data_IF_297372229896
#
_entry.id   IF_297372229896
#
_cell.length_a   1.000
_cell.length_b   1.000
_cell.length_c   1.000
_cell.angle_alpha   90.00
_cell.angle_beta   90.00
_cell.angle_gamma   90.00
#
_symmetry.space_group_name_H-M   'P 1'
#
loop_
_entity.id
_entity.type
_entity.pdbx_description
1 polymer ?
#
# COMPACT_ATOMS: atom_id res chain seq x y z
N UNK A 1 -12.81 -17.07 20.34
CA UNK A 1 -11.39 -18.07 20.55
C UNK A 1 -11.10 -17.13 22.41
N UNK A 2 -10.91 -18.33 23.18
CA UNK A 2 -10.88 -17.75 24.48
C UNK A 2 -9.58 -18.06 24.67
N UNK A 3 -8.32 -16.97 24.86
CA UNK A 3 -6.69 -16.91 25.23
C UNK A 3 -6.91 -17.19 26.79
N UNK A 4 -5.78 -17.43 27.47
CA UNK A 4 -5.73 -18.44 28.53
C UNK A 4 -5.20 -17.09 29.48
N UNK A 5 -5.40 -17.04 30.77
CA UNK A 5 -5.24 -15.97 30.78
C UNK A 5 -3.54 -15.29 31.40
N UNK A 6 -2.67 -16.01 31.43
CA UNK A 6 -1.80 -16.08 30.93
C UNK A 6 -0.84 -15.64 29.88
N UNK A 7 -1.46 -15.33 28.45
CA UNK A 7 -1.43 -14.76 27.37
C UNK A 7 -1.94 -13.35 27.35
N UNK A 8 -3.33 -13.07 28.09
CA UNK A 8 -4.06 -11.92 28.74
C UNK A 8 -2.95 -11.18 29.20
N UNK A 9 -2.54 -11.69 30.58
CA UNK A 9 -1.15 -10.81 31.44
C UNK A 9 -0.17 -10.42 30.65
N UNK A 10 0.56 -11.48 29.69
CA UNK A 10 1.61 -10.83 28.88
C UNK A 10 1.71 -9.35 27.75
N UNK A 11 0.41 -10.16 27.05
CA UNK A 11 -0.11 -9.27 26.01
C UNK A 11 -0.13 -7.47 26.72
N UNK A 12 -0.86 -7.38 27.80
CA UNK A 12 -1.29 -6.24 28.81
C UNK A 12 -0.11 -5.74 29.20
N UNK A 13 0.65 -6.43 29.56
CA UNK A 13 2.62 -6.20 30.32
C UNK A 13 2.87 -5.56 28.81
N UNK A 14 2.58 -5.61 27.71
CA UNK A 14 3.37 -5.04 27.12
C UNK A 14 2.82 -3.53 26.60
N UNK A 15 1.86 -3.20 26.81
CA UNK A 15 1.49 -2.03 26.55
C UNK A 15 1.15 -0.70 27.68
N UNK A 16 1.89 0.56 27.29
CA UNK A 16 1.85 1.65 27.80
C UNK A 16 0.65 1.99 27.46
N UNK A 17 -0.36 2.39 29.15
CA UNK A 17 -1.36 3.18 29.25
C UNK A 17 -1.17 4.09 29.82
N UNK A 18 -0.56 5.08 29.63
CA UNK A 18 0.15 6.20 30.66
C UNK A 18 -0.78 7.33 29.92
N UNK A 19 -1.25 7.49 28.87
CA UNK A 19 -2.70 8.15 28.79
C UNK A 19 -3.99 7.50 28.43
N UNK A 20 -4.49 7.27 29.58
CA UNK A 20 -5.98 6.68 29.62
C UNK A 20 -7.31 7.40 28.31
N UNK A 21 -7.11 8.21 27.78
CA UNK A 21 -7.99 9.00 27.22
C UNK A 21 -7.48 8.60 25.61
N UNK A 22 -6.19 8.34 25.25
CA UNK A 22 -5.27 8.39 24.32
C UNK A 22 -4.95 6.83 23.72
N UNK A 23 -4.08 7.06 22.76
CA UNK A 23 -3.79 5.58 21.75
C UNK A 23 -2.93 4.70 23.67
N UNK A 24 -2.79 3.43 23.47
CA UNK A 24 -2.42 2.45 24.49
C UNK A 24 -1.22 1.92 23.71
N UNK A 25 -0.22 2.51 23.50
CA UNK A 25 1.36 2.29 22.67
C UNK A 25 1.66 0.84 23.26
N UNK A 26 1.46 -0.31 21.67
CA UNK A 26 2.26 -1.68 22.24
C UNK A 26 3.97 -0.98 22.11
N UNK A 27 4.50 -1.38 23.19
CA UNK A 27 6.01 -1.64 23.41
C UNK A 27 7.07 -2.44 23.26
N UNK A 28 6.35 -3.21 22.71
CA UNK A 28 7.07 -4.87 22.08
C UNK A 28 7.45 -4.50 20.44
N UNK A 29 8.07 -6.48 20.21
CA UNK A 29 8.21 -6.18 19.14
C UNK A 29 7.44 -6.12 17.75
N UNK A 30 7.68 -5.21 16.67
CA UNK A 30 6.99 -4.65 15.55
C UNK A 30 7.12 -5.48 14.07
N UNK A 31 6.19 -5.56 12.99
CA UNK A 31 6.74 -6.00 11.91
C UNK A 31 7.00 -5.06 11.09
N UNK A 32 7.65 -5.49 9.87
CA UNK A 32 7.59 -4.12 9.14
C UNK A 32 6.97 -3.02 8.91
N UNK A 33 6.21 -3.02 8.96
CA UNK A 33 4.83 -1.97 8.54
C UNK A 33 4.55 -1.08 9.62
N UNK A 34 4.87 -1.73 10.83
CA UNK A 34 4.97 -0.85 11.86
C UNK A 34 4.12 -0.97 13.00
N UNK A 35 3.12 -2.42 12.56
CA UNK A 35 2.22 -3.00 13.37
C UNK A 35 2.81 -3.63 14.73
N UNK A 36 2.57 -3.37 15.85
CA UNK A 36 2.81 -4.38 17.07
C UNK A 36 3.05 -5.68 17.07
N UNK A 37 3.42 -6.89 17.34
CA UNK A 37 3.48 -8.46 16.93
C UNK A 37 4.04 -8.91 18.57
N UNK A 38 2.85 -9.86 18.67
CA UNK A 38 3.17 -10.77 19.62
C UNK A 38 3.59 -12.22 19.44
N UNK A 39 3.73 -13.03 19.72
CA UNK A 39 4.20 -14.32 19.28
C UNK A 39 2.77 -15.51 19.98
N UNK A 40 1.74 -16.18 19.64
CA UNK A 40 0.90 -16.94 20.46
C UNK A 40 1.56 -18.44 19.76
N UNK A 41 1.91 -19.35 20.20
CA UNK A 41 1.70 -20.55 20.16
C UNK A 41 2.99 -20.85 19.01
N UNK A 42 3.49 -20.45 18.84
CA UNK A 42 4.80 -19.99 18.02
C UNK A 42 4.83 -19.55 16.89
N UNK A 43 4.04 -18.75 16.27
CA UNK A 43 2.79 -17.81 15.09
C UNK A 43 2.73 -16.35 16.10
N UNK A 44 3.65 -15.59 15.39
CA UNK A 44 3.02 -14.39 15.12
C UNK A 44 1.89 -13.96 14.83
N UNK A 45 1.53 -13.05 15.45
CA UNK A 45 0.34 -12.48 15.59
C UNK A 45 0.11 -10.89 15.76
N UNK A 46 -1.04 -10.11 14.91
CA UNK A 46 -0.49 -8.89 15.18
C UNK A 46 -1.54 -8.30 16.47
N UNK A 47 -0.70 -7.38 16.99
CA UNK A 47 -1.53 -7.08 18.71
C UNK A 47 -2.93 -6.45 18.39
N UNK A 48 -2.73 -5.27 17.33
CA UNK A 48 -4.25 -5.04 17.50
C UNK A 48 -5.19 -6.21 17.47
N UNK A 49 -4.81 -7.11 16.69
CA UNK A 49 -5.99 -7.77 16.51
C UNK A 49 -6.33 -8.82 17.57
N UNK A 50 -5.13 -9.30 18.59
CA UNK A 50 -5.16 -10.02 19.69
C UNK A 50 -6.40 -8.95 20.81
N UNK A 51 -5.83 -7.22 20.86
CA UNK A 51 -6.69 -6.53 21.34
C UNK A 51 -7.62 -6.19 21.12
N UNK A 52 -8.19 -6.57 20.03
CA UNK A 52 -9.90 -6.02 19.54
C UNK A 52 -10.31 -7.33 20.22
N UNK A 53 -9.54 -8.72 20.05
CA UNK A 53 -10.52 -10.42 20.34
C UNK A 53 -10.38 -10.17 21.96
N UNK A 54 -9.52 -10.06 22.56
CA UNK A 54 -9.51 -9.93 23.84
C UNK A 54 -10.75 -9.11 24.64
N UNK A 55 -11.30 -7.78 24.04
CA UNK A 55 -11.87 -7.18 24.22
C UNK A 55 -13.69 -7.25 23.73
N UNK A 56 -13.51 -7.83 22.42
CA UNK A 56 -14.75 -7.50 21.82
C UNK A 56 -15.17 -9.18 21.70
N UNK A 57 -14.39 -9.91 21.17
CA UNK A 57 -14.40 -11.51 20.87
C UNK A 57 -13.87 -11.93 19.09
N UNK A 58 -14.43 -12.87 18.57
CA UNK A 58 -13.91 -12.96 17.59
C UNK A 58 -14.36 -12.04 15.96
N UNK A 59 -12.97 -11.69 15.21
CA UNK A 59 -13.11 -11.11 14.44
C UNK A 59 -13.73 -11.48 13.07
N UNK A 60 -15.13 -11.45 12.82
CA UNK A 60 -15.74 -12.21 11.47
C UNK A 60 -14.93 -12.05 10.31
N UNK A 61 -15.05 -13.29 9.60
CA UNK A 61 -14.26 -13.38 8.21
C UNK A 61 -14.77 -12.33 7.49
N UNK A 62 -13.44 -11.56 6.70
CA UNK A 62 -13.57 -10.77 5.51
C UNK A 62 -13.31 -9.20 6.29
N UNK A 63 -13.17 -9.57 7.70
CA UNK A 63 -13.08 -8.09 8.30
C UNK A 63 -12.11 -8.04 8.72
N UNK A 64 -10.98 -6.85 8.70
CA UNK A 64 -10.21 -6.16 9.03
C UNK A 64 -10.55 -5.01 10.21
N UNK A 65 -9.47 -4.87 11.36
CA UNK A 65 -9.38 -4.19 12.19
C UNK A 65 -8.38 -3.02 12.08
N UNK A 66 -9.35 -1.94 12.19
CA UNK A 66 -9.30 -0.36 11.30
C UNK A 66 -8.76 0.48 12.55
N UNK A 67 -8.15 1.54 12.37
CA UNK A 67 -7.61 2.60 13.48
C UNK A 67 -8.15 3.72 13.35
N UNK A 68 -9.28 4.36 13.93
CA UNK A 68 -9.73 5.75 14.03
C UNK A 68 -8.25 6.82 14.46
N UNK A 69 -7.87 6.66 15.05
CA UNK A 69 -6.22 7.29 15.37
C UNK A 69 -5.17 6.85 14.10
N UNK A 70 -5.33 5.95 13.15
CA UNK A 70 -4.18 6.00 12.41
C UNK A 70 -2.35 5.61 12.94
N UNK A 71 -2.77 5.47 14.50
CA UNK A 71 -1.43 5.25 14.68
C UNK A 71 -1.39 3.53 14.77
N UNK A 72 -0.43 2.78 13.87
CA UNK A 72 -0.10 1.29 14.35
C UNK A 72 0.31 0.70 15.28
N UNK A 73 0.59 1.04 16.07
CA UNK A 73 1.16 0.82 17.54
C UNK A 73 -0.05 0.88 18.57
N UNK A 74 -0.86 1.57 18.30
CA UNK A 74 -2.34 1.39 18.78
C UNK A 74 -3.11 0.26 19.23
N UNK A 75 -3.07 0.06 20.62
CA UNK A 75 -3.91 -1.48 20.57
C UNK A 75 -5.34 -1.12 21.77
N UNK A 76 -5.58 0.59 21.89
CA UNK A 76 -6.93 0.68 22.75
C UNK A 76 -7.96 0.39 21.91
N UNK A 77 -8.53 -0.33 22.53
CA UNK A 77 -9.81 -1.18 21.87
C UNK A 77 -10.84 -0.17 21.62
N UNK A 78 -11.05 0.95 21.74
CA UNK A 78 -11.81 2.09 21.33
C UNK A 78 -11.65 2.91 20.50
N UNK A 79 -10.17 2.69 19.80
CA UNK A 79 -9.66 3.39 18.93
C UNK A 79 -9.47 2.37 17.59
N UNK A 80 -10.22 1.25 17.66
CA UNK A 80 -10.71 0.13 17.14
C UNK A 80 -11.54 0.13 16.46
N UNK A 81 -11.61 -0.40 15.38
CA UNK A 81 -12.95 -0.82 14.34
C UNK A 81 -13.38 -1.62 13.67
N UNK A 82 -13.89 -2.90 13.14
CA UNK A 82 -14.21 -3.72 12.13
C UNK A 82 -14.57 -2.91 10.45
N UNK A 83 -13.97 -3.30 9.94
CA UNK A 83 -14.36 -2.74 8.46
C UNK A 83 -13.50 -3.55 7.56
N UNK A 84 -14.42 -3.66 5.88
CA UNK A 84 -13.99 -4.00 4.85
C UNK A 84 -12.82 -3.89 4.03
N UNK A 85 -12.30 -4.23 3.35
CA UNK A 85 -11.39 -3.30 2.40
C UNK A 85 -11.85 -2.24 1.65
N UNK A 86 -12.64 -1.88 1.86
CA UNK A 86 -13.94 -0.49 0.98
C UNK A 86 -13.63 0.38 2.31
N UNK A 87 -13.85 -0.05 3.36
CA UNK A 87 -13.98 1.05 5.00
C UNK A 87 -12.79 1.73 4.95
N UNK A 88 -11.85 0.90 5.57
CA UNK A 88 -10.65 1.34 5.11
C UNK A 88 -9.67 2.38 3.85
N UNK A 89 -10.27 1.83 2.61
CA UNK A 89 -10.46 3.10 1.58
C UNK A 89 -10.70 4.16 2.02
N UNK A 90 -11.83 4.27 2.34
CA UNK A 90 -12.50 5.58 1.93
C UNK A 90 -12.37 6.21 4.03
N UNK A 91 -11.99 5.49 5.03
CA UNK A 91 -11.45 6.33 5.54
C UNK A 91 -10.01 7.00 5.24
N UNK A 92 -9.21 6.27 4.81
CA UNK A 92 -8.06 6.72 4.19
C UNK A 92 -8.25 8.16 3.18
N UNK A 93 -9.80 8.03 2.19
CA UNK A 93 -9.56 9.29 1.74
C UNK A 93 -10.28 10.38 2.32
N UNK A 94 -11.10 9.96 3.19
CA UNK A 94 -11.59 11.11 4.04
C UNK A 94 -10.91 11.70 5.17
N UNK A 95 -9.56 11.06 5.45
CA UNK A 95 -8.58 11.96 6.00
C UNK A 95 -7.29 11.62 5.27
N UNK A 96 -7.75 12.45 3.96
CA UNK A 96 -6.70 12.83 2.86
C UNK A 96 -5.52 11.90 3.12
N UNK A 97 -5.06 10.47 2.97
CA UNK A 97 -3.92 10.04 3.56
C UNK A 97 -3.62 9.48 1.98
N UNK A 98 -4.57 8.90 1.08
CA UNK A 98 -4.34 8.68 -0.28
C UNK A 98 -3.04 9.64 -0.95
N UNK A 99 -2.09 8.76 -0.74
CA UNK A 99 -1.21 9.82 -1.80
C UNK A 99 -1.08 8.61 -3.63
N UNK A 100 -2.19 9.26 -4.36
CA UNK A 100 -2.33 8.47 -5.67
C UNK A 100 -1.13 9.27 -6.05
N UNK A 101 -0.10 9.13 -5.83
CA UNK A 101 1.01 9.66 -6.91
C UNK A 101 1.21 8.88 -7.81
N UNK A 102 0.73 9.35 -8.96
CA UNK A 102 0.90 8.26 -10.85
C UNK A 102 2.59 8.03 -10.52
N UNK A 103 3.10 6.50 -10.56
CA UNK A 103 3.84 6.21 -11.08
C UNK A 103 3.96 6.48 -12.43
N UNK A 104 4.35 7.78 -13.02
CA UNK A 104 4.67 7.61 -14.27
C UNK A 104 5.66 7.48 -14.94
N UNK A 105 6.00 6.66 -16.14
CA UNK A 105 7.14 6.49 -17.06
C UNK A 105 8.20 5.37 -16.61
N UNK A 106 9.40 5.56 -16.25
CA UNK A 106 10.18 4.40 -16.39
C UNK A 106 10.27 3.84 -13.98
N UNK A 107 9.47 4.90 -13.30
CA UNK A 107 8.90 5.03 -12.06
C UNK A 107 8.61 3.48 -12.09
N UNK A 108 7.25 3.39 -12.90
CA UNK A 108 6.30 2.28 -12.65
C UNK A 108 6.97 1.21 -12.80
N UNK A 109 6.41 -0.04 -11.88
CA UNK A 109 6.93 -1.03 -11.70
C UNK A 109 7.07 -2.31 -12.54
N UNK A 110 6.51 -1.97 -13.48
CA UNK A 110 6.17 -2.77 -14.87
C UNK A 110 6.13 -2.18 -16.17
N UNK A 111 7.16 -1.23 -16.06
CA UNK A 111 7.59 -0.36 -17.03
C UNK A 111 8.70 -1.34 -18.33
N UNK A 112 8.72 -1.36 -19.46
CA UNK A 112 9.85 -2.07 -20.39
C UNK A 112 10.56 -1.10 -20.92
N UNK A 113 9.73 0.40 -20.99
CA UNK A 113 10.41 1.37 -21.35
C UNK A 113 11.01 2.43 -20.33
N UNK A 114 11.73 3.55 -21.00
CA UNK A 114 12.43 4.54 -20.04
C UNK A 114 11.86 5.72 -20.93
N UNK A 115 12.19 6.91 -20.64
CA UNK A 115 12.42 8.08 -20.97
C UNK A 115 13.06 8.35 -22.12
N UNK A 116 14.14 7.83 -21.83
CA UNK A 116 15.30 7.66 -23.67
C UNK A 116 14.79 6.95 -24.07
N UNK A 117 14.61 5.40 -24.11
CA UNK A 117 13.51 4.93 -25.42
C UNK A 117 12.43 5.51 -26.10
N UNK A 118 11.37 6.08 -24.82
CA UNK A 118 10.50 6.78 -25.51
C UNK A 118 10.65 7.70 -26.50
N UNK A 119 11.98 8.87 -25.56
CA UNK A 119 11.75 9.65 -26.58
C UNK A 119 12.87 9.47 -28.03
N UNK A 120 13.39 8.28 -28.22
CA UNK A 120 13.23 7.52 -29.50
C UNK A 120 13.04 6.97 -30.56
N UNK A 121 12.14 6.28 -29.47
CA UNK A 121 10.87 5.94 -30.23
C UNK A 121 9.61 7.00 -31.08
N UNK A 122 9.66 8.01 -30.35
CA UNK A 122 9.10 9.55 -31.11
C UNK A 122 9.95 10.30 -31.88
N UNK A 123 10.89 10.12 -31.76
CA UNK A 123 11.92 10.56 -33.00
C UNK A 123 11.65 9.39 -34.45
N UNK A 124 12.17 8.26 -34.15
CA UNK A 124 11.72 7.09 -35.70
C UNK A 124 10.44 7.17 -35.87
N UNK A 125 9.19 7.20 -34.89
CA UNK A 125 8.46 7.66 -35.49
C UNK A 125 7.58 8.99 -36.78
N UNK A 126 8.14 9.68 -35.81
CA UNK A 126 8.09 11.28 -36.45
C UNK A 126 8.85 10.97 -38.25
N UNK A 127 9.91 10.59 -38.33
CA UNK A 127 10.76 10.34 -39.79
C UNK A 127 10.10 9.04 -40.09
N UNK A 128 9.02 8.64 -39.71
CA UNK A 128 7.87 7.48 -40.40
C UNK A 128 8.35 5.95 -40.55
N UNK A 129 9.18 5.73 -39.26
CA UNK A 129 9.21 4.55 -39.10
C UNK A 129 8.38 3.53 -38.63
N UNK A 130 8.21 1.95 -39.32
CA UNK A 130 6.72 1.51 -38.96
C UNK A 130 6.87 1.33 -37.01
N UNK A 131 6.00 1.57 -37.08
CA UNK A 131 5.40 1.40 -35.83
C UNK A 131 5.45 -0.63 -35.61
N UNK A 132 5.41 -1.09 -36.32
CA UNK A 132 5.22 -2.40 -36.05
C UNK A 132 6.54 -2.96 -35.27
N UNK A 133 7.54 -2.40 -36.48
CA UNK A 133 9.23 -2.53 -36.31
C UNK A 133 9.61 -2.14 -34.89
N UNK A 134 9.08 -1.03 -34.85
CA UNK A 134 9.83 -0.92 -33.29
C UNK A 134 9.30 -1.28 -32.19
N UNK A 135 7.84 -1.47 -32.22
CA UNK A 135 7.38 -2.68 -31.43
C UNK A 135 8.03 -4.08 -30.91
N UNK A 136 8.40 -4.09 -32.22
CA UNK A 136 9.38 -5.86 -31.81
C UNK A 136 10.28 -5.26 -31.26
N UNK A 137 11.39 -4.45 -32.05
CA UNK A 137 12.60 -3.83 -31.21
C UNK A 137 12.88 -3.38 -30.20
N UNK A 138 11.57 -2.86 -29.00
CA UNK A 138 11.44 -2.30 -28.26
C UNK A 138 10.69 -3.24 -26.98
N UNK A 139 10.44 -4.38 -27.89
CA UNK A 139 9.71 -5.57 -26.49
C UNK A 139 8.25 -5.04 -26.12
N UNK A 140 7.66 -4.42 -26.88
CA UNK A 140 6.34 -3.76 -26.57
C UNK A 140 5.43 -4.20 -27.42
N UNK A 141 3.68 -3.67 -27.33
CA UNK A 141 2.64 -3.94 -28.35
C UNK A 141 2.74 -2.83 -29.13
N UNK A 142 2.39 -2.96 -30.61
CA UNK A 142 2.15 -2.12 -31.54
C UNK A 142 1.48 -0.83 -31.50
N UNK A 143 0.30 -1.06 -29.90
CA UNK A 143 -0.58 -0.21 -29.60
C UNK A 143 -0.07 0.52 -28.65
N UNK A 144 0.95 0.31 -27.91
CA UNK A 144 2.08 1.21 -27.12
C UNK A 144 2.91 1.94 -27.58
N UNK A 145 3.44 1.23 -29.06
CA UNK A 145 3.89 2.55 -30.07
C UNK A 145 3.38 3.34 -30.01
N UNK A 146 1.44 3.33 -30.69
CA UNK A 146 0.62 4.34 -30.95
C UNK A 146 0.61 4.88 -30.26
N UNK A 147 0.61 4.51 -29.02
CA UNK A 147 0.03 5.37 -27.63
C UNK A 147 1.06 6.13 -27.10
N UNK A 148 1.87 6.45 -27.20
CA UNK A 148 3.34 6.94 -27.30
C UNK A 148 3.28 7.87 -28.20
N UNK A 149 3.42 7.90 -29.61
CA UNK A 149 3.41 8.42 -31.31
C UNK A 149 2.09 9.63 -30.84
N UNK A 150 0.98 8.76 -30.55
CA UNK A 150 -0.32 10.26 -30.15
C UNK A 150 -0.43 10.91 -28.72
N UNK A 151 1.33 10.49 -27.96
CA UNK A 151 1.19 11.53 -27.21
C UNK A 151 -0.09 11.42 -25.82
N UNK A 152 -1.30 10.11 -26.09
CA UNK A 152 -1.71 9.74 -24.83
C UNK A 152 -1.16 9.18 -23.44
N UNK A 153 0.50 8.19 -23.90
CA UNK A 153 0.74 7.80 -22.55
C UNK A 153 2.37 8.90 -22.80
N UNK A 154 3.30 8.59 -21.96
CA UNK A 154 4.54 9.38 -21.79
C UNK A 154 4.61 10.78 -22.17
N UNK A 155 3.10 11.59 -21.75
CA UNK A 155 3.28 12.65 -21.97
C UNK A 155 4.43 13.58 -21.21
N UNK A 156 4.77 13.64 -20.36
CA UNK A 156 6.09 14.06 -19.56
C UNK A 156 7.38 14.09 -20.55
N UNK A 157 7.46 13.24 -21.48
CA UNK A 157 8.47 12.48 -22.49
C UNK A 157 8.44 13.82 -23.66
N UNK A 158 9.11 14.88 -23.67
CA UNK A 158 9.31 15.49 -24.73
C UNK A 158 9.79 15.24 -26.23
N UNK A 159 9.37 14.51 -27.16
CA UNK A 159 10.18 14.18 -28.26
C UNK A 159 10.87 15.36 -29.21
N UNK A 160 12.01 15.45 -29.06
CA UNK A 160 13.51 16.56 -30.05
C UNK A 160 12.84 16.13 -31.14
N UNK A 161 11.97 17.21 -31.58
CA UNK A 161 12.16 17.73 -33.13
C UNK A 161 13.74 18.30 -33.54
N UNK A 162 13.90 17.51 -33.94
CA UNK A 162 15.04 17.70 -34.96
C UNK A 162 14.77 18.30 -36.22
N UNK A 163 15.19 19.78 -35.80
CA UNK A 163 14.36 21.04 -37.26
C UNK A 163 16.01 20.64 -38.21
#
# INVERSE_FOLDING_TARGET
MIYPASLVQRFWSKVDRSNPDGCWVWTASTQKRGYGQININGKPEIATRVAFQLVYGEIPNGLFICHWCDNPLCVNPDHLFLGTPADNIHDMDAKGRRVNAPQLGSRHGCAKLDERKVAEIKARVDCGESQKKLAFEFGVSPGAINHIAKGRKWKHVIGTRTT
#
